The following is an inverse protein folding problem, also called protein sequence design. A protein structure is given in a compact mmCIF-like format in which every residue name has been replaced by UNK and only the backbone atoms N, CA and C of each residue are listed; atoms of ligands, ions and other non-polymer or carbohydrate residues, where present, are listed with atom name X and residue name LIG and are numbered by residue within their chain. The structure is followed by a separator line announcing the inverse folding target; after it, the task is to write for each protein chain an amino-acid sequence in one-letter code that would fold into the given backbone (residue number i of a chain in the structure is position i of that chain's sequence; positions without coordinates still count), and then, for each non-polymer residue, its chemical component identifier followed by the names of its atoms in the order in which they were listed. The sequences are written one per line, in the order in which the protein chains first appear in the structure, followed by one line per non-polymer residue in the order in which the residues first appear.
data_IF_299568376824
#
_entry.id   IF_299568376824
#
_cell.length_a   1.000
_cell.length_b   1.000
_cell.length_c   1.000
_cell.angle_alpha   90.00
_cell.angle_beta   90.00
_cell.angle_gamma   90.00
#
_symmetry.space_group_name_H-M   'P 1'
#
loop_
_entity.id
_entity.type
_entity.pdbx_description
1 polymer ?
#
# COMPACT_ATOMS: atom_id res chain seq x y z
N UNK A 1 3.21 3.88 25.32
CA UNK A 1 2.71 3.97 23.90
C UNK A 1 3.33 3.21 22.62
N UNK A 2 4.68 3.45 22.30
CA UNK A 2 5.72 3.48 21.28
C UNK A 2 5.35 0.91 21.55
N UNK A 3 6.26 0.40 22.48
CA UNK A 3 6.07 -0.73 22.44
C UNK A 3 5.13 -1.71 22.14
N UNK A 4 3.99 -1.27 22.49
CA UNK A 4 2.27 -1.94 22.23
C UNK A 4 2.06 -1.67 20.58
N UNK A 5 2.51 -0.64 20.05
CA UNK A 5 2.67 -0.50 18.33
C UNK A 5 3.18 -1.19 17.93
N UNK A 6 4.25 -0.83 17.98
CA UNK A 6 5.57 -1.67 17.43
C UNK A 6 5.18 -3.03 17.22
N UNK A 7 5.19 -3.30 18.11
CA UNK A 7 4.54 -5.07 18.40
C UNK A 7 3.52 -5.48 17.61
N UNK A 8 2.25 -4.76 17.68
CA UNK A 8 1.21 -4.97 16.83
C UNK A 8 1.79 -4.51 14.98
N UNK A 9 2.25 -3.25 14.55
CA UNK A 9 3.15 -3.19 12.93
C UNK A 9 3.78 -4.44 13.41
N UNK A 10 4.65 -4.95 13.75
CA UNK A 10 5.33 -6.10 13.52
C UNK A 10 4.99 -7.17 13.38
N UNK A 11 3.99 -7.23 14.18
CA UNK A 11 2.79 -8.70 14.00
C UNK A 11 1.74 -8.34 12.89
N UNK A 12 2.02 -7.44 12.09
CA UNK A 12 0.90 -7.62 10.89
C UNK A 12 -0.45 -6.73 11.23
N UNK A 13 -1.08 -6.36 12.10
CA UNK A 13 -2.55 -6.54 12.94
C UNK A 13 -3.04 -5.29 11.89
N UNK A 14 -2.05 -4.68 11.50
CA UNK A 14 -3.03 -3.18 10.52
C UNK A 14 -3.73 -3.72 9.37
N UNK A 15 -2.21 -4.72 8.65
CA UNK A 15 -2.33 -4.98 7.10
C UNK A 15 -4.29 -6.05 7.49
N UNK A 16 -3.92 -6.64 8.36
CA UNK A 16 -4.96 -7.99 8.80
C UNK A 16 -6.53 -7.02 8.94
N UNK A 17 -6.20 -6.03 9.70
CA UNK A 17 -6.83 -5.46 9.83
C UNK A 17 -7.66 -4.68 8.51
N UNK A 18 -7.28 -4.25 8.05
CA UNK A 18 -7.23 -3.26 6.51
C UNK A 18 -8.14 -3.86 5.68
N UNK A 19 -7.25 -5.31 5.43
CA UNK A 19 -7.26 -6.46 4.33
C UNK A 19 -9.45 -6.87 5.23
N UNK A 20 -9.46 -6.99 6.28
CA UNK A 20 -10.80 -7.44 6.19
C UNK A 20 -11.64 -6.35 6.17
N UNK A 21 -11.49 -4.67 6.67
CA UNK A 21 -12.26 -3.92 6.05
C UNK A 21 -12.16 -3.69 4.47
N UNK A 22 -11.27 -4.19 3.52
CA UNK A 22 -11.02 -4.23 2.22
C UNK A 22 -12.29 -5.24 1.88
N UNK A 23 -12.32 -6.76 2.36
CA UNK A 23 -13.27 -8.02 1.95
C UNK A 23 -14.60 -7.45 2.17
N UNK A 24 -14.89 -6.15 3.30
CA UNK A 24 -16.02 -6.27 3.59
C UNK A 24 -17.18 -5.29 2.47
N UNK A 25 -16.13 -4.14 2.20
CA UNK A 25 -16.25 -3.15 1.55
C UNK A 25 -17.15 -3.43 0.22
N UNK A 26 -18.43 -2.59 -0.16
CA UNK A 26 -19.55 -3.03 -1.02
C UNK A 26 -18.75 -1.92 -2.22
N UNK A 27 -17.51 -1.50 -2.09
CA UNK A 27 -17.14 -0.19 -3.40
C UNK A 27 -15.86 -1.08 -4.17
N UNK A 28 -15.33 -1.64 -2.68
CA UNK A 28 -13.36 -1.71 -3.71
C UNK A 28 -13.62 -2.71 -4.45
N UNK A 29 -14.82 -3.60 -5.21
CA UNK A 29 -14.28 -4.67 -6.25
C UNK A 29 -15.39 -3.79 -7.94
N UNK A 30 -15.40 -2.73 -7.62
CA UNK A 30 -15.73 -1.20 -8.39
C UNK A 30 -14.70 -0.16 -8.36
N UNK A 31 -14.70 0.40 -7.45
CA UNK A 31 -13.44 1.76 -7.50
C UNK A 31 -12.54 1.54 -6.48
N UNK A 32 -11.17 1.30 -6.81
CA UNK A 32 -10.26 1.69 -5.70
C UNK A 32 -9.59 3.17 -5.99
N UNK A 33 -9.35 3.95 -5.03
CA UNK A 33 -8.43 5.51 -5.35
C UNK A 33 -7.06 5.15 -4.43
N UNK A 34 -6.18 5.94 -5.15
CA UNK A 34 -4.90 6.08 -4.54
C UNK A 34 -4.28 7.20 -5.09
N UNK A 35 -3.75 7.58 -3.52
CA UNK A 35 -3.30 8.93 -3.03
C UNK A 35 -1.81 8.79 -2.26
N UNK A 36 -1.09 9.78 -2.21
CA UNK A 36 0.19 9.79 -1.12
C UNK A 36 0.03 11.31 -1.09
N UNK A 37 0.68 11.20 0.30
CA UNK A 37 0.76 12.25 1.54
C UNK A 37 1.66 12.29 1.97
N UNK A 38 2.70 13.50 2.07
CA UNK A 38 4.23 13.80 2.92
C UNK A 38 3.12 13.80 4.20
N UNK A 39 3.38 12.60 5.40
CA UNK A 39 3.44 12.87 6.80
C UNK A 39 4.44 12.94 7.55
N UNK A 40 3.91 14.32 8.62
CA UNK A 40 5.22 15.28 8.99
C UNK A 40 5.25 14.69 10.31
N UNK A 41 6.67 14.27 10.34
CA UNK A 41 7.11 13.20 11.89
C UNK A 41 6.64 14.34 13.03
N UNK A 42 5.73 13.69 14.15
CA UNK A 42 6.11 14.72 15.59
C UNK A 42 7.31 15.02 16.18
N UNK A 43 7.52 15.96 16.60
CA UNK A 43 8.87 16.41 17.25
C UNK A 43 9.75 15.23 17.87
N UNK A 44 8.68 14.22 18.74
CA UNK A 44 9.11 12.88 19.48
C UNK A 44 9.12 11.96 18.87
N UNK A 45 9.63 11.98 17.36
CA UNK A 45 9.86 10.75 16.28
C UNK A 45 11.01 11.22 15.31
N UNK A 46 11.48 12.79 15.32
CA UNK A 46 12.51 13.10 14.86
C UNK A 46 13.65 12.80 15.47
N UNK A 47 14.20 11.73 16.00
CA UNK A 47 15.90 11.27 16.15
C UNK A 47 15.67 9.84 16.11
N UNK A 48 16.12 9.47 14.88
CA UNK A 48 17.30 7.92 15.24
C UNK A 48 17.93 7.69 13.98
N UNK A 49 19.47 7.64 14.07
CA UNK A 49 20.06 7.66 12.64
C UNK A 49 19.95 6.64 12.16
N UNK A 50 20.15 6.65 10.98
CA UNK A 50 19.42 5.66 9.25
C UNK A 50 20.27 4.45 9.54
N UNK A 51 19.62 3.62 9.16
CA UNK A 51 20.50 1.89 8.75
C UNK A 51 20.06 1.78 7.06
N UNK A 52 21.10 1.05 6.88
CA UNK A 52 21.54 1.02 4.90
C UNK A 52 20.50 0.25 4.60
N UNK A 53 19.94 0.71 3.20
CA UNK A 53 19.60 0.31 2.11
C UNK A 53 19.68 -1.22 1.83
N UNK A 54 18.56 -1.86 2.36
CA UNK A 54 18.32 -3.29 1.78
C UNK A 54 17.72 -3.02 0.50
N UNK A 55 17.94 -3.46 -0.81
CA UNK A 55 18.03 -3.81 -2.10
C UNK A 55 16.27 -4.63 -1.92
N UNK A 56 15.28 -3.84 -3.21
CA UNK A 56 14.21 -4.49 -3.01
C UNK A 56 14.23 -6.00 -3.82
N UNK A 57 14.11 -6.64 -2.67
CA UNK A 57 13.58 -8.06 -2.88
C UNK A 57 12.30 -8.74 -3.10
N UNK A 58 12.38 -9.11 -3.85
CA UNK A 58 10.66 -10.08 -4.73
C UNK A 58 10.63 -10.94 -3.54
N UNK A 59 9.55 -10.95 -2.52
CA UNK A 59 8.59 -11.57 -1.72
C UNK A 59 7.60 -11.94 -1.77
N UNK A 60 7.02 -12.74 -1.94
CA UNK A 60 5.58 -13.14 -2.44
C UNK A 60 4.58 -13.18 -1.23
N UNK A 61 3.33 -13.43 -1.94
CA UNK A 61 2.18 -13.33 -0.64
C UNK A 61 2.35 -13.12 0.70
N UNK A 62 2.80 -11.58 1.36
CA UNK A 62 2.41 -11.40 2.41
C UNK A 62 3.07 -9.97 2.42
N UNK A 63 1.72 -8.76 2.70
CA UNK A 63 2.29 -7.65 2.92
C UNK A 63 4.00 -7.51 4.09
N UNK A 64 4.73 -6.59 3.63
CA UNK A 64 5.87 -6.69 4.66
C UNK A 64 4.92 -5.73 6.17
N UNK A 65 5.44 -6.08 7.12
CA UNK A 65 4.62 -4.94 8.29
C UNK A 65 5.25 -3.71 8.20
N UNK A 66 4.40 -3.06 8.70
CA UNK A 66 4.89 -1.03 8.41
C UNK A 66 5.86 -1.27 8.98
N UNK A 67 6.84 -0.89 7.66
CA UNK A 67 8.66 -0.69 7.92
C UNK A 67 8.99 0.53 7.60
N UNK A 68 8.76 1.88 8.30
CA UNK A 68 9.27 2.62 8.43
C UNK A 68 10.61 2.93 8.03
N UNK A 69 10.94 3.40 7.08
CA UNK A 69 11.96 3.75 6.43
C UNK A 69 12.69 5.18 6.38
N UNK A 70 13.83 5.75 6.90
CA UNK A 70 14.22 7.01 7.50
C UNK A 70 13.67 7.92 8.39
N UNK A 71 14.43 8.23 9.05
CA UNK A 71 14.12 9.13 10.33
C UNK A 71 14.59 10.79 9.87
N UNK A 72 15.00 10.85 8.91
CA UNK A 72 15.34 11.98 7.87
C UNK A 72 14.62 12.49 6.75
N UNK A 73 13.75 11.64 6.42
CA UNK A 73 12.70 12.52 5.56
C UNK A 73 11.30 12.18 6.00
N UNK A 74 11.00 12.77 5.71
CA UNK A 74 9.10 13.09 6.14
C UNK A 74 8.60 11.77 5.35
N UNK A 75 8.28 10.97 6.06
CA UNK A 75 8.29 9.69 4.91
C UNK A 75 6.53 9.98 3.97
N UNK A 76 6.54 9.38 3.16
CA UNK A 76 5.12 9.77 2.41
C UNK A 76 4.15 8.00 2.58
N UNK A 77 3.07 8.53 2.69
CA UNK A 77 1.96 7.79 3.09
C UNK A 77 1.30 7.24 1.77
N UNK A 78 1.27 6.36 1.60
CA UNK A 78 0.71 5.93 -0.07
C UNK A 78 -0.39 5.27 0.35
N UNK A 79 -1.72 5.82 0.06
CA UNK A 79 -3.16 5.16 0.62
C UNK A 79 -3.76 4.23 -0.61
N UNK A 80 -4.18 3.14 -0.57
CA UNK A 80 -5.20 2.64 -1.17
C UNK A 80 -6.96 2.69 -0.22
N UNK A 81 -7.61 3.41 -1.26
CA UNK A 81 -8.96 3.69 -0.62
C UNK A 81 -10.28 2.91 -1.71
N UNK A 82 -11.64 2.67 -0.97
CA UNK A 82 -12.43 2.08 -1.43
C UNK A 82 -13.08 3.19 -1.94
N UNK A 83 -13.98 2.55 -3.35
CA UNK A 83 -15.17 3.72 -3.38
C UNK A 83 -15.88 4.71 -2.73
N UNK A 84 -16.10 5.00 -1.37
CA UNK A 84 -16.18 5.07 -0.38
C UNK A 84 -15.25 6.32 0.07
N UNK A 85 -14.04 6.38 0.33
CA UNK A 85 -13.00 6.68 0.78
C UNK A 85 -12.36 5.58 1.74
N UNK A 86 -12.75 4.75 2.04
CA UNK A 86 -12.55 3.93 3.23
C UNK A 86 -11.42 3.42 3.07
N UNK A 87 -10.27 3.44 4.08
CA UNK A 87 -9.23 2.47 3.43
C UNK A 87 -8.73 0.88 3.44
N UNK A 88 -8.54 0.57 2.52
CA UNK A 88 -7.97 -0.74 2.76
C UNK A 88 -6.95 -0.95 2.68
N UNK A 89 -5.94 -0.35 2.47
CA UNK A 89 -4.06 -0.67 1.96
C UNK A 89 -3.78 1.12 1.99
N UNK A 90 -2.39 0.48 2.76
CA UNK A 90 -1.22 1.64 2.81
C UNK A 90 -0.02 0.76 2.26
N UNK A 91 0.92 2.17 2.04
CA UNK A 91 2.49 1.98 1.90
C UNK A 91 3.31 2.95 2.45
N UNK A 92 4.35 2.71 2.93
CA UNK A 92 5.32 3.80 3.84
C UNK A 92 6.70 3.99 3.25
N UNK A 93 7.12 4.66 2.40
CA UNK A 93 7.87 4.96 1.85
C UNK A 93 8.67 6.27 2.29
N UNK A 94 10.20 6.60 1.79
CA UNK A 94 11.17 7.95 2.09
C UNK A 94 10.24 8.46 1.21
N UNK A 95 10.46 10.04 2.06
CA UNK A 95 9.86 10.98 1.30
C UNK A 95 10.28 11.70 -0.15
N UNK A 96 11.14 11.16 -0.24
CA UNK A 96 11.46 11.31 -1.53
C UNK A 96 11.09 10.28 -2.75
N UNK A 97 10.35 9.18 -2.61
CA UNK A 97 9.88 8.26 -3.43
C UNK A 97 9.18 9.06 -4.59
N UNK A 98 9.59 8.82 -5.46
CA UNK A 98 8.20 9.16 -6.77
C UNK A 98 7.37 8.12 -6.50
N UNK A 99 5.66 9.02 -6.84
CA UNK A 99 4.44 8.57 -6.42
C UNK A 99 4.47 7.67 -7.78
N UNK A 100 5.14 8.18 -9.03
CA UNK A 100 4.74 7.39 -10.31
C UNK A 100 4.85 6.16 -10.23
N UNK A 101 5.80 5.68 -9.31
CA UNK A 101 6.55 4.42 -9.51
C UNK A 101 5.63 3.06 -8.41
N UNK A 102 5.06 3.83 -7.77
CA UNK A 102 4.31 3.03 -6.39
C UNK A 102 3.00 2.39 -7.11
N UNK A 103 2.38 2.70 -8.26
CA UNK A 103 0.70 1.86 -8.16
C UNK A 103 0.79 0.41 -8.32
N UNK A 104 2.11 0.13 -9.18
CA UNK A 104 1.71 -1.53 -9.32
C UNK A 104 1.91 -2.25 -7.53
N UNK A 105 2.84 -1.57 -6.62
CA UNK A 105 2.90 -1.87 -5.35
C UNK A 105 1.50 -1.83 -4.89
N UNK A 106 0.64 -0.81 -5.04
CA UNK A 106 -0.71 -0.21 -4.13
C UNK A 106 -1.78 -1.52 -4.49
N UNK A 107 -1.59 -1.48 -5.92
CA UNK A 107 -2.66 -2.94 -6.56
C UNK A 107 -2.74 -4.20 -6.47
N UNK A 108 -1.28 -4.30 -5.82
CA UNK A 108 -0.77 -5.82 -4.75
C UNK A 108 -1.00 -6.10 -3.56
N UNK A 109 -0.97 -4.74 -2.34
CA UNK A 109 -1.06 -4.99 -1.48
C UNK A 109 -2.74 -4.96 -0.94
N UNK A 110 -3.40 -5.46 0.21
CA UNK A 110 -4.15 -5.38 0.76
C UNK A 110 -5.20 -6.77 0.50
N UNK A 111 -6.54 -6.51 0.14
CA UNK A 111 -7.67 -7.21 -0.34
C UNK A 111 -7.42 -7.74 -1.58
N UNK A 112 -7.48 -8.86 -1.99
CA UNK A 112 -7.64 -9.92 -3.13
C UNK A 112 -8.84 -9.46 -4.13
N UNK A 113 -9.18 -8.23 -4.62
CA UNK A 113 -10.27 -7.57 -4.90
C UNK A 113 -9.90 -6.60 -6.17
N UNK A 114 -9.93 -7.25 -6.91
CA UNK A 114 -9.52 -6.19 -8.35
C UNK A 114 -10.85 -5.53 -8.85
N UNK A 115 -10.35 -3.87 -8.77
CA UNK A 115 -11.48 -3.14 -9.22
C UNK A 115 -11.68 -3.27 -10.45
N UNK A 116 -12.48 -2.62 -11.13
CA UNK A 116 -13.24 -2.28 -11.91
C UNK A 116 -12.60 -0.87 -12.97
N UNK A 117 -12.15 0.25 -12.10
CA UNK A 117 -11.80 1.47 -12.48
C UNK A 117 -10.37 1.20 -10.88
N UNK A 118 -9.69 2.30 -11.25
CA UNK A 118 -8.56 2.80 -10.27
C UNK A 118 -8.21 4.08 -11.15
N UNK A 119 -8.72 4.69 -9.69
CA UNK A 119 -8.29 6.62 -9.52
C UNK A 119 -7.45 7.33 -8.59
N UNK A 120 -6.33 7.75 -9.72
CA UNK A 120 -5.55 8.06 -9.15
C UNK A 120 -5.17 9.45 -9.36
N UNK A 121 -4.25 10.42 -8.51
CA UNK A 121 -4.19 11.44 -8.61
C UNK A 121 -3.03 12.07 -10.50
N UNK A 122 -2.84 13.06 -10.35
CA UNK A 122 -1.87 13.02 -12.00
C UNK A 122 -0.38 12.84 -11.77
N UNK A 123 0.14 12.30 -9.85
CA UNK A 123 1.73 11.75 -9.73
C UNK A 123 1.53 10.16 -10.21
N UNK A 124 0.43 9.56 -10.30
CA UNK A 124 0.46 8.14 -10.98
C UNK A 124 0.13 8.41 -12.20
N UNK A 125 -0.05 9.51 -12.98
CA UNK A 125 -0.29 9.15 -14.62
C UNK A 125 0.84 8.91 -15.78
N UNK A 126 1.72 8.15 -15.35
CA UNK A 126 2.53 7.66 -15.76
C UNK A 126 2.22 6.77 -17.37
N UNK A 127 2.77 6.72 -18.02
CA UNK A 127 2.04 5.56 -19.39
C UNK A 127 2.32 4.35 -18.65
N UNK A 128 3.53 3.66 -18.00
CA UNK A 128 3.78 2.55 -17.48
C UNK A 128 2.39 2.42 -16.29
N UNK A 129 1.57 3.50 -15.55
CA UNK A 129 1.03 2.92 -14.67
C UNK A 129 -0.43 3.11 -15.48
N UNK A 130 -0.90 3.65 -16.09
CA UNK A 130 -2.32 3.55 -17.36
C UNK A 130 -1.91 2.11 -18.24
N UNK A 131 -0.99 1.65 -18.46
CA UNK A 131 -1.13 0.10 -18.74
C UNK A 131 -0.87 -1.02 -17.21
N UNK A 132 -0.54 -0.52 -16.48
CA UNK A 132 -0.73 -1.37 -15.12
C UNK A 132 -1.96 -1.03 -14.44
N UNK A 133 -2.66 -0.47 -14.56
CA UNK A 133 -4.39 0.33 -14.05
C UNK A 133 -5.08 -1.09 -15.45
N UNK A 134 -4.95 -0.96 -16.39
CA UNK A 134 -5.58 -1.22 -17.53
C UNK A 134 -5.67 -2.85 -16.73
N UNK A 135 -4.22 -3.46 -16.58
CA UNK A 135 -4.03 -5.06 -16.63
C UNK A 135 -4.87 -5.04 -15.09
N UNK A 136 -4.67 -4.65 -14.12
CA UNK A 136 -5.34 -4.58 -12.88
C UNK A 136 -6.76 -4.75 -12.63
N UNK A 137 -7.38 -3.83 -13.81
CA UNK A 137 -9.16 -3.99 -13.74
C UNK A 137 -8.97 -4.80 -14.66
N UNK A 138 -8.49 -5.20 -14.91
CA UNK A 138 -8.89 -6.20 -16.07
C UNK A 138 -8.43 -8.02 -15.25
N UNK A 139 -7.41 -7.64 -14.30
CA UNK A 139 -7.01 -9.16 -14.03
C UNK A 139 -8.23 -10.24 -13.13
N UNK A 140 -8.41 -11.10 -13.15
CA UNK A 140 -8.77 -12.12 -12.15
C UNK A 140 -7.58 -12.86 -11.77
N UNK A 141 -7.35 -13.07 -10.53
CA UNK A 141 -6.77 -13.86 -9.97
C UNK A 141 -7.24 -15.23 -10.45
N UNK A 142 -6.12 -16.10 -11.09
CA UNK A 142 -6.39 -17.58 -11.69
C UNK A 142 -6.45 -18.34 -10.07
N UNK A 143 -7.38 -18.69 -9.99
CA UNK A 143 -7.39 -19.85 -9.10
C UNK A 143 -6.58 -20.81 -9.51
N UNK A 144 -5.81 -21.99 -8.72
CA UNK A 144 -5.43 -23.12 -8.62
C UNK A 144 -6.77 -23.93 -9.17
N UNK A 145 -6.86 -24.69 -10.52
CA UNK A 145 -7.80 -25.67 -10.34
C UNK A 145 -7.24 -26.62 -9.40
N UNK A 146 -9.08 -27.08 -8.54
CA UNK A 146 -9.06 -28.29 -7.99
C UNK A 146 -8.60 -29.23 -8.66
N UNK A 147 -7.99 -30.29 -8.62
CA UNK A 147 -7.70 -31.25 -9.82
C UNK A 147 -8.36 -32.52 -9.01
N UNK A 148 -9.39 -33.06 -9.73
CA UNK A 148 -10.13 -34.18 -9.35
C UNK A 148 -9.29 -35.42 -10.32
#
# INVERSE_FOLDING_TARGET
MRKRFDRLSKAGVFEAFLDTLGGMSPSAHLIQMFDSTIVRAHVSAAGEKGGKAGKAGKAGKAGKPLAVRAADSQPKFHAKADGCGDLIAFDLTVGEASDCTHLETLLDIGSDISPRAAIADKGYSSKANRATASKGAGHRPGHPAQGQ
#
